data_IF_763219870424
#
_entry.id   IF_763219870424
#
_cell.length_a   1.000
_cell.length_b   1.000
_cell.length_c   1.000
_cell.angle_alpha   90.00
_cell.angle_beta   90.00
_cell.angle_gamma   90.00
#
_symmetry.space_group_name_H-M   'P 1'
#
loop_
_entity.id
_entity.type
_entity.pdbx_description
1 polymer ?
#
# COMPACT_ATOMS: atom_id res chain seq x y z
N UNK A 1 5.87 19.02 4.09
CA UNK A 1 6.08 17.47 4.38
C UNK A 1 7.35 17.21 3.58
N UNK A 2 8.45 16.20 3.95
CA UNK A 2 9.16 15.71 3.30
C UNK A 2 8.42 14.41 2.09
N UNK A 3 9.31 14.00 1.23
CA UNK A 3 8.24 12.83 0.54
C UNK A 3 7.89 11.69 1.29
N UNK A 4 9.44 11.17 2.92
CA UNK A 4 8.78 9.96 3.43
C UNK A 4 7.50 10.26 4.03
N UNK A 5 7.54 11.56 5.10
CA UNK A 5 6.19 12.01 5.77
C UNK A 5 4.88 11.87 4.65
N UNK A 6 5.19 12.27 3.09
CA UNK A 6 3.86 11.69 2.91
C UNK A 6 3.67 10.49 2.03
N UNK A 7 4.45 9.60 1.93
CA UNK A 7 4.18 8.63 1.84
C UNK A 7 4.05 7.65 2.81
N UNK A 8 4.66 7.64 4.03
CA UNK A 8 4.13 7.21 5.30
C UNK A 8 2.53 7.56 5.55
N UNK A 9 2.33 8.95 5.26
CA UNK A 9 1.07 8.96 5.25
C UNK A 9 -0.31 8.52 4.53
N UNK A 10 0.10 8.29 3.44
CA UNK A 10 -0.44 7.01 2.22
C UNK A 10 -0.43 5.76 2.55
N UNK A 11 0.54 5.76 3.13
CA UNK A 11 0.85 3.89 3.43
C UNK A 11 -0.18 3.95 4.48
N UNK A 12 -0.03 4.74 5.75
CA UNK A 12 -0.85 4.47 6.71
C UNK A 12 -2.45 4.73 6.31
N UNK A 13 -2.87 5.45 5.21
CA UNK A 13 -4.23 5.65 4.48
C UNK A 13 -4.71 4.14 4.04
N UNK A 14 -3.70 3.71 3.01
CA UNK A 14 -4.01 2.14 3.03
C UNK A 14 -4.19 1.54 3.84
N UNK A 15 -3.42 1.28 4.81
CA UNK A 15 -3.76 -0.13 6.03
C UNK A 15 -5.34 0.58 6.60
N UNK A 16 -5.68 1.94 6.61
CA UNK A 16 -7.13 1.69 7.37
C UNK A 16 -8.05 1.74 6.57
N UNK A 17 -7.97 1.70 4.61
CA UNK A 17 -8.75 1.60 3.87
C UNK A 17 -9.27 -0.05 4.02
N UNK A 18 -8.05 -1.07 4.26
CA UNK A 18 -7.68 -2.31 3.93
C UNK A 18 -8.53 -3.07 5.39
N UNK A 19 -8.46 -2.50 6.42
CA UNK A 19 -9.09 -3.33 7.44
C UNK A 19 -10.86 -2.45 7.38
N UNK A 20 -11.42 -1.62 6.85
CA UNK A 20 -12.47 -1.24 6.61
C UNK A 20 -12.52 -2.64 5.18
N UNK A 21 -12.04 -2.49 4.78
CA UNK A 21 -12.80 -3.70 3.24
C UNK A 21 -12.58 -4.83 4.27
N UNK A 22 -11.72 -5.28 4.88
CA UNK A 22 -12.01 -6.76 5.74
C UNK A 22 -13.35 -6.68 6.22
N UNK A 23 -14.21 -5.91 6.79
CA UNK A 23 -15.47 -6.38 7.04
C UNK A 23 -16.59 -6.31 6.20
N UNK A 24 -16.48 -5.81 5.02
CA UNK A 24 -17.52 -6.07 3.33
C UNK A 24 -16.91 -7.38 2.71
N UNK A 25 -16.32 -8.36 3.35
CA UNK A 25 -15.73 -9.12 1.89
C UNK A 25 -15.70 -10.86 3.11
N UNK A 26 -15.85 -11.93 2.09
CA UNK A 26 -15.86 -12.99 2.87
C UNK A 26 -14.38 -13.37 3.81
N UNK A 27 -14.61 -14.64 4.05
CA UNK A 27 -13.63 -14.67 5.09
C UNK A 27 -12.39 -15.07 4.47
N UNK A 28 -12.42 -15.62 3.25
CA UNK A 28 -11.12 -15.76 2.48
C UNK A 28 -10.26 -14.35 1.59
N UNK A 29 -11.30 -13.94 1.26
CA UNK A 29 -10.47 -12.51 0.85
C UNK A 29 -10.40 -11.46 2.32
N UNK A 30 -11.07 -11.62 3.46
CA UNK A 30 -10.43 -10.86 4.57
C UNK A 30 -9.04 -11.40 5.30
N UNK A 31 -9.10 -12.93 4.79
CA UNK A 31 -7.61 -13.68 5.31
C UNK A 31 -6.35 -12.90 4.80
N UNK A 32 -6.17 -12.79 3.42
CA UNK A 32 -5.91 -12.35 2.29
C UNK A 32 -5.61 -10.68 2.85
N UNK A 33 -6.54 -9.64 2.83
CA UNK A 33 -6.89 -8.73 3.01
C UNK A 33 -5.46 -8.21 4.88
N UNK A 34 -5.45 -9.48 5.74
CA UNK A 34 -4.72 -9.68 6.36
C UNK A 34 -3.25 -9.35 6.28
N UNK A 35 -3.39 -10.80 5.35
CA UNK A 35 -1.65 -10.66 4.74
C UNK A 35 -1.64 -9.38 4.66
N UNK A 36 -2.05 -8.93 2.98
CA UNK A 36 -1.81 -7.77 2.59
C UNK A 36 -1.40 -6.39 3.62
N UNK A 37 -2.36 -6.15 4.81
CA UNK A 37 -2.28 -5.39 5.46
C UNK A 37 -0.85 -5.69 6.63
N UNK A 38 -0.25 -6.61 6.66
CA UNK A 38 0.81 -6.76 7.30
C UNK A 38 1.99 -6.53 6.46
N UNK A 39 2.07 -6.72 4.89
CA UNK A 39 2.44 -6.19 4.22
C UNK A 39 3.93 -5.00 3.95
N UNK A 40 2.15 -4.09 4.19
CA UNK A 40 1.66 -2.76 4.07
C UNK A 40 2.39 -1.81 5.31
N UNK A 41 2.28 -2.54 6.55
CA UNK A 41 2.67 -2.49 7.82
C UNK A 41 4.79 -2.94 7.68
N UNK A 42 5.09 -3.82 6.89
CA UNK A 42 6.64 -4.00 6.37
C UNK A 42 6.88 -2.85 6.17
N UNK A 43 6.25 -2.42 4.87
CA UNK A 43 6.84 -1.34 4.00
C UNK A 43 6.64 0.15 5.05
N UNK A 44 5.91 0.49 5.78
CA UNK A 44 5.75 1.53 6.60
C UNK A 44 6.83 1.28 7.31
N UNK A 45 7.34 0.61 8.08
CA UNK A 45 8.87 0.12 9.23
C UNK A 45 9.95 0.51 8.47
N UNK A 46 9.83 0.35 6.93
CA UNK A 46 11.00 0.28 6.06
C UNK A 46 11.06 1.65 5.21
N UNK A 47 10.23 2.50 5.72
CA UNK A 47 10.12 3.88 5.55
C UNK A 47 10.43 4.67 7.03
N UNK A 48 9.55 4.48 8.06
CA UNK A 48 10.24 4.96 9.24
C UNK A 48 11.74 4.79 9.50
N UNK A 49 12.20 3.27 9.00
CA UNK A 49 13.86 2.97 9.30
C UNK A 49 14.98 3.78 8.21
N UNK A 50 13.83 4.54 7.25
CA UNK A 50 14.98 5.11 6.19
C UNK A 50 15.64 3.68 5.04
N UNK A 51 14.94 2.75 5.18
CA UNK A 51 15.65 1.64 4.83
C UNK A 51 14.86 1.38 3.76
N UNK A 52 13.79 1.56 2.85
CA UNK A 52 13.45 1.39 1.48
C UNK A 52 14.47 0.87 0.14
N UNK A 53 14.53 0.04 -0.29
CA UNK A 53 14.86 -0.49 -1.50
C UNK A 53 14.99 0.83 -2.60
N UNK A 54 15.34 1.25 -3.39
CA UNK A 54 15.50 1.68 -4.08
C UNK A 54 14.70 0.97 -5.21
N UNK A 55 13.42 1.51 -6.16
CA UNK A 55 12.63 0.28 -7.02
C UNK A 55 12.38 1.70 -8.33
N UNK A 56 12.24 1.19 -9.49
CA UNK A 56 11.45 1.64 -10.27
C UNK A 56 9.75 1.63 -10.02
N UNK A 57 9.70 1.72 -9.16
CA UNK A 57 7.71 1.49 -8.58
C UNK A 57 7.06 0.66 -8.19
N UNK A 58 8.43 -0.98 -8.49
CA UNK A 58 7.84 -2.25 -8.51
C UNK A 58 7.61 -2.84 -6.74
N UNK A 59 8.36 -2.22 -5.74
CA UNK A 59 8.81 -2.08 -4.61
C UNK A 59 7.53 -2.47 -3.81
N UNK A 60 6.56 -1.46 -3.88
CA UNK A 60 5.05 -1.17 -3.02
C UNK A 60 4.55 -2.22 -3.94
N UNK A 61 3.73 -2.29 -4.79
CA UNK A 61 2.74 -2.94 -5.94
C UNK A 61 1.58 -2.98 -5.09
N UNK A 62 1.48 -1.65 -4.34
CA UNK A 62 0.04 -2.42 -3.84
C UNK A 62 -1.36 -2.92 -4.76
N UNK A 63 -1.43 -1.87 -5.94
CA UNK A 63 -2.32 -2.16 -7.03
C UNK A 63 -2.28 -3.61 -6.96
N UNK A 64 -1.16 -3.95 -7.56
CA UNK A 64 -0.71 -5.16 -8.50
C UNK A 64 -1.19 -6.90 -7.54
N UNK A 65 -1.06 -6.30 -6.07
CA UNK A 65 -1.40 -7.57 -5.14
C UNK A 65 -3.20 -7.63 -5.00
N UNK A 66 -3.66 -5.96 -5.39
CA UNK A 66 -4.95 -6.23 -5.17
C UNK A 66 -5.85 -7.11 -6.55
N UNK A 67 -5.27 -6.47 -7.52
CA UNK A 67 -5.46 -7.29 -9.37
C UNK A 67 -5.77 -8.33 -9.33
N UNK A 68 -5.12 -9.12 -8.62
CA UNK A 68 -5.16 -10.58 -8.78
C UNK A 68 -6.70 -11.33 -7.97
N UNK A 69 -7.19 -10.26 -7.39
CA UNK A 69 -8.66 -10.52 -6.67
C UNK A 69 -9.63 -9.74 -7.67
N UNK A 70 -10.13 -10.71 -8.14
CA UNK A 70 -11.62 -9.23 -9.04
C UNK A 70 -12.62 -8.50 -7.70
N UNK A 71 -13.25 -9.60 -6.86
CA UNK A 71 -13.51 -8.40 -5.82
C UNK A 71 -13.01 -7.53 -4.96
N UNK A 72 -11.58 -7.56 -4.91
CA UNK A 72 -10.71 -6.09 -3.93
C UNK A 72 -10.88 -5.54 -4.60
N UNK A 73 -10.50 -5.88 -6.26
CA UNK A 73 -10.63 -4.25 -7.36
C UNK A 73 -11.47 -3.33 -7.33
N UNK A 74 -12.64 -4.15 -7.40
CA UNK A 74 -13.87 -3.44 -7.19
C UNK A 74 -14.23 -2.80 -5.22
N UNK A 75 -13.29 -2.66 -4.59
CA UNK A 75 -13.44 -1.96 -3.36
C UNK A 75 -13.23 -1.04 -3.62
N UNK A 76 -13.67 0.37 -4.18
CA UNK A 76 -13.17 1.77 -4.90
C UNK A 76 -12.06 2.12 -4.10
N UNK A 77 -12.27 2.63 -2.56
CA UNK A 77 -11.78 3.17 -1.76
C UNK A 77 -10.31 2.33 -1.09
N UNK A 78 -10.43 1.46 -1.10
CA UNK A 78 -9.17 0.22 -0.91
C UNK A 78 -8.37 0.39 -2.57
N UNK A 79 -8.81 0.54 -3.17
CA UNK A 79 -8.11 0.53 -4.51
C UNK A 79 -7.62 1.56 -5.02
N UNK A 80 -7.97 3.08 -4.73
CA UNK A 80 -7.94 4.15 -4.67
C UNK A 80 -6.61 4.79 -4.02
N UNK A 81 -7.05 3.55 -3.04
CA UNK A 81 -5.50 4.15 -1.81
C UNK A 81 -4.41 3.65 -2.33
N UNK A 82 -4.50 2.40 -2.79
CA UNK A 82 -3.69 1.59 -3.52
C UNK A 82 -2.75 1.96 -4.73
N UNK A 83 -3.67 2.82 -5.39
CA UNK A 83 -2.83 3.63 -6.40
C UNK A 83 -2.61 4.93 -6.28
N UNK A 84 -2.78 5.49 -5.23
CA UNK A 84 -2.30 6.92 -4.80
C UNK A 84 -0.75 6.43 -4.34
N UNK A 85 -1.04 5.03 -3.33
CA UNK A 85 0.81 5.24 -2.68
C UNK A 85 1.27 4.61 -4.21
N UNK A 86 1.17 3.36 -5.27
CA UNK A 86 1.73 3.44 -6.18
C UNK A 86 2.40 4.52 -7.14
N UNK A 87 1.24 5.65 -7.38
CA UNK A 87 1.59 6.79 -8.03
C UNK A 87 2.77 7.28 -7.19
N UNK A 88 2.60 8.06 -6.15
CA UNK A 88 3.80 8.61 -5.41
C UNK A 88 4.56 8.38 -5.35
N UNK A 89 4.58 7.32 -5.03
CA UNK A 89 6.00 6.29 -4.10
C UNK A 89 6.80 6.56 -6.27
N UNK A 90 6.18 6.02 -7.44
CA UNK A 90 6.80 6.02 -8.63
C UNK A 90 7.52 7.31 -9.00
N UNK A 91 6.53 8.43 -9.00
CA UNK A 91 6.47 9.48 -8.98
C UNK A 91 7.91 10.39 -8.39
N UNK A 92 7.66 10.22 -7.07
CA UNK A 92 8.50 10.95 -6.14
C UNK A 92 9.59 10.53 -5.49
N UNK A 93 9.14 9.12 -5.37
CA UNK A 93 10.27 8.23 -4.66
C UNK A 93 11.11 7.18 -5.19
N UNK A 94 11.39 7.20 -6.10
CA UNK A 94 12.47 6.60 -7.20
C UNK A 94 14.27 6.60 -6.88
N UNK A 95 14.27 7.67 -6.30
CA UNK A 95 15.93 7.85 -5.32
C UNK A 95 15.17 7.75 -4.01
N UNK A 96 15.15 6.88 -3.26
CA UNK A 96 14.95 6.72 -1.94
C UNK A 96 15.93 7.52 -1.40
N UNK A 97 17.04 7.51 -1.81
CA UNK A 97 18.50 7.89 -1.24
C UNK A 97 18.48 9.43 -1.18
N UNK A 98 18.79 10.16 -0.08
CA UNK A 98 19.18 11.48 0.37
C UNK A 98 19.97 11.90 0.17
#
# INVERSE_FOLDING_TARGET
MNNKEILREKMGRLVAETKAAKELVDSADAGYLEKYKDSMETVIRLIDSDTIPTSEGGVIGATSALSERNKLSSLISLYDAAADVDLYYSQNCKTWAV
#
